data_IF_949534189907
#
_entry.id   IF_949534189907
#
_cell.length_a   1.000
_cell.length_b   1.000
_cell.length_c   1.000
_cell.angle_alpha   90.00
_cell.angle_beta   90.00
_cell.angle_gamma   90.00
#
_symmetry.space_group_name_H-M   'P 1'
#
loop_
_entity.id
_entity.type
_entity.pdbx_description
1 polymer ?
#
# COMPACT_ATOMS: atom_id res chain seq x y z
N UNK A 1 -26.78 7.29 -22.58
CA UNK A 1 -25.93 8.92 -22.89
C UNK A 1 -24.90 8.98 -22.16
N UNK A 2 -23.51 9.12 -22.38
CA UNK A 2 -22.42 8.93 -21.72
C UNK A 2 -22.75 10.44 -20.66
N UNK A 3 -22.56 10.27 -19.13
CA UNK A 3 -22.15 11.57 -18.60
C UNK A 3 -20.84 12.12 -18.80
N UNK A 4 -20.72 13.55 -18.72
CA UNK A 4 -19.49 14.18 -18.84
C UNK A 4 -18.06 13.47 -17.81
N UNK A 5 -17.32 13.74 -18.63
CA UNK A 5 -15.86 13.65 -18.05
C UNK A 5 -15.96 14.22 -16.67
N UNK A 6 -16.28 15.64 -16.63
CA UNK A 6 -17.00 16.30 -14.96
C UNK A 6 -17.39 15.86 -14.58
N UNK A 7 -18.31 14.91 -14.31
CA UNK A 7 -18.98 14.14 -13.71
C UNK A 7 -18.30 13.12 -12.61
N UNK A 8 -17.96 12.41 -13.89
CA UNK A 8 -16.59 11.93 -13.24
C UNK A 8 -15.57 11.75 -12.44
N UNK A 9 -14.73 13.26 -12.76
CA UNK A 9 -13.70 13.52 -12.09
C UNK A 9 -14.48 14.57 -10.72
N UNK A 10 -15.65 15.10 -10.48
CA UNK A 10 -16.40 15.07 -9.18
C UNK A 10 -16.55 14.31 -8.50
N UNK A 11 -16.46 13.18 -8.55
CA UNK A 11 -16.98 11.84 -8.31
C UNK A 11 -15.21 10.94 -7.51
N UNK A 12 -14.50 11.32 -8.51
CA UNK A 12 -12.77 11.10 -8.21
C UNK A 12 -12.16 11.72 -7.34
N UNK A 13 -12.94 12.97 -7.06
CA UNK A 13 -12.34 14.06 -6.47
C UNK A 13 -13.11 14.00 -4.77
N UNK A 14 -13.94 12.99 -4.65
CA UNK A 14 -14.98 13.18 -3.18
C UNK A 14 -15.82 14.56 -3.16
N UNK A 15 -16.04 15.07 -4.29
CA UNK A 15 -16.53 16.15 -4.00
C UNK A 15 -18.44 16.39 -3.95
N UNK A 16 -18.72 15.21 -4.43
CA UNK A 16 -20.18 14.57 -5.04
C UNK A 16 -20.46 13.16 -4.78
N UNK A 17 -21.25 12.93 -3.43
CA UNK A 17 -21.23 11.03 -3.88
C UNK A 17 -22.80 11.21 -5.02
N UNK A 18 -22.57 10.32 -6.08
CA UNK A 18 -23.86 9.68 -6.72
C UNK A 18 -24.57 9.66 -6.19
N UNK A 19 -25.91 9.49 -6.95
CA UNK A 19 -27.02 9.25 -6.26
C UNK A 19 -27.81 7.56 -6.75
N UNK A 20 -28.41 7.24 -5.83
CA UNK A 20 -28.85 6.19 -5.75
C UNK A 20 -28.90 5.24 -7.43
N UNK A 21 -29.72 6.14 -8.18
CA UNK A 21 -30.25 5.59 -9.17
C UNK A 21 -28.77 5.83 -10.21
N UNK A 22 -28.21 6.42 -9.66
CA UNK A 22 -26.90 6.58 -10.96
C UNK A 22 -25.57 5.18 -10.66
N UNK A 23 -25.72 4.94 -8.97
CA UNK A 23 -25.33 3.92 -8.79
C UNK A 23 -25.65 2.92 -9.46
N UNK A 24 -26.67 1.99 -9.49
CA UNK A 24 -27.26 1.31 -10.13
C UNK A 24 -26.98 1.25 -11.35
N UNK A 25 -26.85 2.31 -12.67
CA UNK A 25 -26.50 2.33 -13.64
C UNK A 25 -24.91 2.34 -13.60
N UNK A 26 -24.30 2.74 -12.65
CA UNK A 26 -23.01 2.34 -12.90
C UNK A 26 -22.10 1.23 -12.68
N UNK A 27 -22.75 0.09 -11.64
CA UNK A 27 -22.92 -0.72 -11.43
C UNK A 27 -23.19 -1.82 -12.96
N UNK A 28 -24.56 -1.46 -13.17
CA UNK A 28 -24.90 -2.23 -14.53
C UNK A 28 -24.09 -2.32 -15.69
N UNK A 29 -23.07 -1.16 -15.91
CA UNK A 29 -22.03 -0.52 -16.78
C UNK A 29 -21.20 -0.99 -16.37
N UNK A 30 -20.66 -1.62 -15.16
CA UNK A 30 -19.41 -1.98 -15.27
C UNK A 30 -19.81 -3.57 -15.10
N UNK A 31 -20.80 -4.25 -14.42
CA UNK A 31 -20.79 -5.83 -14.35
C UNK A 31 -20.96 -6.09 -12.98
N UNK A 32 -21.05 -4.94 -11.97
CA UNK A 32 -20.87 -5.69 -11.00
C UNK A 32 -22.46 -5.42 -9.94
N UNK A 33 -22.39 -5.70 -8.82
CA UNK A 33 -23.40 -5.40 -8.01
C UNK A 33 -23.76 -4.06 -7.36
N UNK A 34 -25.11 -3.56 -7.23
CA UNK A 34 -25.06 -2.07 -6.07
C UNK A 34 -24.11 -2.02 -5.32
N UNK A 35 -24.15 -3.52 -4.36
CA UNK A 35 -23.74 -3.29 -2.54
C UNK A 35 -21.82 -3.58 -3.34
N UNK A 36 -21.44 -4.27 -4.34
CA UNK A 36 -20.38 -4.09 -4.16
C UNK A 36 -19.49 -3.00 -4.65
N UNK A 37 -20.28 -2.24 -6.36
CA UNK A 37 -20.18 -0.60 -6.09
C UNK A 37 -20.29 0.28 -4.81
N UNK A 38 -20.60 0.04 -3.76
CA UNK A 38 -21.31 0.41 -2.92
C UNK A 38 -20.02 0.19 -2.27
N UNK A 39 -19.67 -0.71 -1.68
CA UNK A 39 -18.96 -1.00 -0.97
C UNK A 39 -17.56 -0.63 -1.26
N UNK A 40 -17.04 -0.18 -2.66
CA UNK A 40 -15.90 0.43 -3.24
C UNK A 40 -16.45 1.87 -3.50
N UNK A 41 -17.12 2.59 -3.40
CA UNK A 41 -17.34 4.14 -2.86
C UNK A 41 -17.27 4.22 -2.06
N UNK A 42 -17.95 3.47 -0.69
CA UNK A 42 -18.31 3.82 0.53
C UNK A 42 -16.71 3.78 1.43
N UNK A 43 -15.47 3.25 0.89
CA UNK A 43 -14.66 3.12 1.07
C UNK A 43 -14.75 2.38 2.33
N UNK A 44 -15.43 1.00 2.19
CA UNK A 44 -16.03 0.44 3.63
C UNK A 44 -14.65 -0.55 4.41
N UNK A 45 -13.92 0.36 5.59
CA UNK A 45 -13.57 -0.21 6.26
C UNK A 45 -12.05 -1.03 6.18
N UNK A 46 -11.92 -1.28 4.86
CA UNK A 46 -10.81 -1.48 4.41
C UNK A 46 -9.38 -0.69 5.35
N UNK A 47 -9.40 -1.65 6.14
CA UNK A 47 -7.94 -2.02 7.18
C UNK A 47 -6.87 -1.41 6.20
N UNK A 48 -5.92 -0.60 6.12
CA UNK A 48 -4.60 -1.20 5.35
C UNK A 48 -4.22 -2.41 5.68
N UNK A 49 -3.95 -3.30 4.65
CA UNK A 49 -2.92 -4.04 4.70
C UNK A 49 -1.00 -3.69 4.57
N UNK A 50 -0.26 -3.79 5.70
CA UNK A 50 0.96 -3.44 5.52
C UNK A 50 1.75 -4.59 5.81
N UNK A 51 2.29 -4.74 4.83
CA UNK A 51 4.15 -5.84 4.74
C UNK A 51 5.11 -5.33 5.01
N UNK A 52 6.05 -6.02 6.14
CA UNK A 52 7.21 -5.80 6.20
C UNK A 52 7.92 -7.81 6.26
N UNK A 53 9.17 -6.75 5.53
CA UNK A 53 10.01 -8.35 5.31
C UNK A 53 11.55 -7.55 5.35
N UNK A 54 12.26 -8.54 6.38
CA UNK A 54 13.09 -8.20 6.81
C UNK A 54 14.05 -9.79 7.23
N UNK A 55 15.12 -10.16 7.11
CA UNK A 55 14.85 -11.51 7.33
C UNK A 55 16.16 -11.65 8.75
N UNK A 56 16.30 -10.33 9.39
CA UNK A 56 16.90 -10.30 10.57
C UNK A 56 15.44 -10.18 11.16
N UNK A 57 15.45 -11.12 12.40
CA UNK A 57 14.16 -11.63 13.26
C UNK A 57 14.41 -10.50 14.35
N UNK A 58 15.43 -10.23 14.44
CA UNK A 58 15.45 -8.67 16.06
C UNK A 58 15.05 -7.62 15.54
N UNK A 59 15.12 -7.32 14.08
CA UNK A 59 15.08 -5.95 13.61
C UNK A 59 13.77 -6.08 13.13
N UNK A 60 13.23 -7.21 12.72
CA UNK A 60 11.74 -7.54 11.93
C UNK A 60 10.77 -6.93 13.44
N UNK A 61 11.10 -8.13 14.10
CA UNK A 61 9.98 -7.45 15.60
C UNK A 61 10.42 -6.49 16.20
N UNK A 62 11.71 -5.35 15.74
CA UNK A 62 11.60 -4.07 16.30
C UNK A 62 10.35 -3.26 15.32
N UNK A 63 10.53 -3.59 14.06
CA UNK A 63 10.32 -2.43 13.02
C UNK A 63 8.95 -3.09 13.11
N UNK A 64 8.25 -4.17 13.25
CA UNK A 64 6.80 -4.57 13.59
C UNK A 64 6.34 -3.80 14.63
N UNK A 65 6.42 -2.90 16.24
CA UNK A 65 6.26 -2.81 17.36
C UNK A 65 5.98 -1.62 16.32
N UNK A 66 7.37 -0.44 15.70
CA UNK A 66 7.35 0.93 15.55
C UNK A 66 6.13 1.09 14.48
N UNK A 67 6.02 0.20 13.46
CA UNK A 67 4.66 0.25 12.39
C UNK A 67 3.67 0.23 13.23
N UNK A 68 2.89 -0.71 14.22
CA UNK A 68 2.03 -1.28 14.68
C UNK A 68 1.96 0.55 15.64
N UNK A 69 2.55 1.02 15.38
CA UNK A 69 2.33 2.16 16.26
C UNK A 69 2.29 3.62 15.61
N UNK A 70 2.49 3.50 15.22
CA UNK A 70 2.60 4.39 13.63
C UNK A 70 1.49 4.44 13.07
N UNK A 71 0.61 3.20 12.97
CA UNK A 71 -0.56 2.76 12.18
C UNK A 71 -1.47 1.42 12.95
N UNK A 72 -1.78 2.47 13.78
CA UNK A 72 -2.98 1.70 15.11
C UNK A 72 -4.27 0.90 14.22
N UNK A 73 -4.47 1.42 13.27
CA UNK A 73 -5.81 0.87 12.34
C UNK A 73 -5.38 -0.17 11.33
N UNK A 74 -3.88 -0.53 10.61
CA UNK A 74 -3.61 -1.39 10.12
C UNK A 74 -3.04 -2.62 10.59
N UNK A 75 -3.57 -3.59 9.21
CA UNK A 75 -3.33 -5.05 9.34
C UNK A 75 -1.59 -5.09 9.53
N UNK A 76 -0.87 -5.76 10.28
CA UNK A 76 0.48 -5.80 9.62
C UNK A 76 1.04 -6.76 9.63
N UNK A 77 1.94 -7.12 8.94
CA UNK A 77 2.26 -8.77 8.87
C UNK A 77 3.38 -8.48 8.20
N UNK A 78 4.45 -9.17 9.36
CA UNK A 78 6.17 -9.51 9.17
C UNK A 78 6.09 -11.15 8.31
N UNK A 79 7.31 -10.82 7.54
CA UNK A 79 7.60 -12.09 6.82
C UNK A 79 9.31 -12.16 6.44
N UNK A 80 9.92 -13.11 7.17
CA UNK A 80 11.59 -13.09 7.28
C UNK A 80 12.13 -13.73 5.80
N UNK A 81 11.53 -14.02 4.50
CA UNK A 81 11.78 -14.18 3.46
C UNK A 81 10.71 -14.13 2.71
N UNK A 82 11.40 -13.85 1.07
CA UNK A 82 10.82 -13.63 0.03
C UNK A 82 9.67 -14.57 -0.28
N UNK A 83 10.09 -15.80 -0.80
CA UNK A 83 8.36 -16.50 -0.46
C UNK A 83 7.79 -16.47 0.19
N UNK A 84 7.74 -16.32 1.25
CA UNK A 84 6.63 -15.86 2.62
C UNK A 84 5.76 -14.94 1.74
N UNK A 85 6.53 -13.59 1.98
CA UNK A 85 5.65 -12.15 1.52
C UNK A 85 5.25 -12.75 0.38
N UNK A 86 5.57 -13.48 -1.11
CA UNK A 86 4.55 -13.45 -2.48
C UNK A 86 3.80 -14.62 -1.75
N UNK A 87 3.83 -15.18 -1.52
CA UNK A 87 2.40 -16.07 -1.13
C UNK A 87 1.34 -15.67 -0.15
N UNK A 88 2.04 -14.77 0.56
CA UNK A 88 0.69 -13.74 1.15
C UNK A 88 0.35 -12.92 0.23
N UNK A 89 1.47 -12.15 -0.47
CA UNK A 89 0.74 -11.37 -1.32
C UNK A 89 -0.52 -11.98 -2.68
N UNK A 90 0.13 -13.06 -3.03
CA UNK A 90 -1.31 -13.61 -3.81
C UNK A 90 -2.29 -13.58 -3.86
N UNK A 91 -2.88 -13.81 -2.18
CA UNK A 91 -3.94 -13.84 -1.21
C UNK A 91 -4.78 -12.65 -1.01
N UNK A 92 -3.83 -11.85 -0.24
CA UNK A 92 -3.78 -10.46 -0.14
C UNK A 92 -4.01 -9.30 -0.46
N UNK A 93 -4.73 -8.50 -0.80
CA UNK A 93 -4.35 -7.26 -1.08
C UNK A 93 -3.30 -6.42 -0.17
N UNK A 94 -2.26 -5.90 -0.65
CA UNK A 94 -1.08 -4.72 0.16
C UNK A 94 -1.20 -3.40 -0.40
N UNK A 95 -1.20 -2.59 0.50
CA UNK A 95 -1.87 -1.21 0.74
C UNK A 95 0.03 -0.42 0.35
N UNK A 96 0.49 -1.01 1.54
CA UNK A 96 1.98 -0.70 2.03
C UNK A 96 3.05 -1.77 1.81
N UNK A 97 4.60 -1.85 1.42
CA UNK A 97 4.82 -2.65 1.50
C UNK A 97 6.53 -2.06 1.75
N UNK A 98 6.96 -2.64 3.46
CA UNK A 98 8.42 -1.76 4.02
C UNK A 98 9.50 -3.21 3.75
N UNK A 99 9.84 -2.87 3.06
CA UNK A 99 11.43 -3.85 2.40
C UNK A 99 12.68 -3.53 2.68
N UNK A 100 13.00 -4.72 3.24
CA UNK A 100 14.59 -4.59 3.46
C UNK A 100 15.24 -5.25 1.56
N UNK A 101 16.48 -4.24 1.61
CA UNK A 101 17.23 -4.28 -0.12
C UNK A 101 17.83 -5.62 0.45
N UNK A 102 18.64 -5.95 0.78
CA UNK A 102 19.60 -6.79 1.43
C UNK A 102 19.15 -8.14 2.44
N UNK A 103 18.30 -8.73 1.81
CA UNK A 103 18.18 -10.30 1.82
C UNK A 103 18.68 -11.30 1.63
N UNK A 104 19.29 -11.93 2.99
CA UNK A 104 19.91 -13.69 2.72
C UNK A 104 19.60 -14.39 1.33
N UNK A 105 18.19 -14.32 1.24
CA UNK A 105 17.59 -14.89 -0.12
C UNK A 105 16.86 -14.51 -0.64
N UNK A 106 17.54 -13.57 -1.41
CA UNK A 106 16.35 -13.00 -2.60
C UNK A 106 16.64 -11.36 -2.69
N UNK A 107 16.39 -10.99 -3.11
CA UNK A 107 16.60 -8.82 -3.33
C UNK A 107 15.31 -8.37 -3.21
N UNK A 108 15.11 -7.40 -2.33
CA UNK A 108 14.33 -6.54 -1.88
C UNK A 108 13.76 -5.91 -3.03
N UNK A 109 14.29 -5.21 -4.12
CA UNK A 109 14.12 -4.47 -5.14
C UNK A 109 13.42 -5.70 -6.05
N UNK A 110 13.70 -7.01 -6.27
CA UNK A 110 13.40 -7.94 -7.01
C UNK A 110 11.79 -8.33 -6.86
N UNK A 111 11.48 -8.23 -5.03
CA UNK A 111 10.47 -8.31 -4.88
C UNK A 111 9.10 -7.38 -4.96
N UNK A 112 10.08 -6.11 -4.52
CA UNK A 112 9.61 -4.48 -5.17
C UNK A 112 8.98 -4.61 -6.53
N UNK A 113 9.34 -5.31 -7.26
CA UNK A 113 9.12 -5.69 -8.95
C UNK A 113 7.72 -6.38 -9.04
N UNK A 114 8.05 -7.30 -8.26
CA UNK A 114 6.52 -8.56 -8.55
C UNK A 114 5.72 -8.00 -7.04
N UNK A 115 5.41 -7.56 -6.42
CA UNK A 115 4.36 -6.88 -5.48
C UNK A 115 3.71 -5.63 -6.84
N UNK A 116 4.73 -5.10 -7.28
CA UNK A 116 3.96 -4.05 -8.00
C UNK A 116 3.29 -4.32 -8.99
N UNK A 117 3.50 -5.59 -9.88
CA UNK A 117 3.10 -6.49 -10.85
C UNK A 117 1.58 -7.02 -10.20
N UNK A 118 1.79 -7.43 -9.00
CA UNK A 118 0.46 -8.21 -8.32
C UNK A 118 -0.57 -6.75 -7.88
N UNK A 119 0.01 -5.97 -7.66
CA UNK A 119 -0.61 -5.13 -6.81
C UNK A 119 0.11 -3.78 -7.41
N UNK A 120 -0.67 -3.25 -8.52
CA UNK A 120 -0.20 -1.96 -9.24
C UNK A 120 -0.22 -0.50 -8.59
N UNK A 121 -1.17 -0.67 -7.15
CA UNK A 121 -1.31 0.48 -6.09
C UNK A 121 -0.36 0.59 -5.32
N UNK A 122 0.21 -0.52 -4.98
CA UNK A 122 1.25 -0.66 -3.69
C UNK A 122 1.89 0.22 -3.23
N UNK A 123 2.05 1.04 -2.08
CA UNK A 123 3.32 1.52 -1.49
C UNK A 123 4.56 1.09 -1.17
N UNK A 124 5.45 1.07 -2.15
CA UNK A 124 6.93 0.38 -1.58
C UNK A 124 7.52 1.49 -0.85
N UNK A 125 7.98 1.46 0.33
CA UNK A 125 8.91 1.59 1.11
C UNK A 125 10.37 0.84 1.51
N UNK A 126 11.30 1.60 0.67
CA UNK A 126 12.90 0.52 1.17
C UNK A 126 12.78 0.57 2.69
N UNK A 127 13.67 -0.08 3.59
CA UNK A 127 14.14 -0.10 4.75
C UNK A 127 15.67 -0.74 4.39
N UNK A 128 16.63 0.13 4.92
CA UNK A 128 18.15 -0.58 4.41
C UNK A 128 18.94 -0.18 5.31
N UNK A 129 20.30 -0.32 5.20
CA UNK A 129 21.41 0.23 6.31
C UNK A 129 22.36 1.15 5.35
N UNK A 130 22.01 1.01 4.25
CA UNK A 130 23.18 1.03 3.23
C UNK A 130 22.17 2.32 2.10
N UNK A 131 22.98 3.36 2.03
CA UNK A 131 22.58 4.85 0.97
C UNK A 131 23.05 4.96 -0.34
N UNK A 132 23.69 3.77 -0.53
CA UNK A 132 23.47 3.66 -2.49
C UNK A 132 22.84 3.28 -2.94
N UNK A 133 21.81 2.53 -2.16
CA UNK A 133 20.76 1.80 -2.90
C UNK A 133 19.86 3.04 -3.66
N UNK A 134 19.70 4.55 -3.01
CA UNK A 134 18.89 5.13 -3.30
C UNK A 134 18.36 5.51 -4.61
N UNK A 135 19.49 5.51 -5.37
CA UNK A 135 19.54 5.53 -6.69
C UNK A 135 18.59 4.75 -6.99
N UNK A 136 19.11 3.55 -7.59
CA UNK A 136 18.01 2.54 -7.94
C UNK A 136 16.37 2.52 -7.17
N UNK A 137 16.32 2.68 -6.16
CA UNK A 137 14.86 2.98 -5.36
C UNK A 137 14.14 3.58 -5.68
N UNK A 138 14.79 4.88 -6.54
CA UNK A 138 14.08 6.05 -7.20
C UNK A 138 13.47 5.54 -8.75
N UNK A 139 14.61 4.84 -9.38
CA UNK A 139 14.54 4.53 -10.88
C UNK A 139 13.26 3.64 -10.67
N UNK A 140 13.05 2.68 -9.56
CA UNK A 140 11.63 1.78 -9.43
C UNK A 140 10.61 2.60 -9.18
N UNK A 141 10.76 4.20 -9.22
CA UNK A 141 9.48 5.07 -8.41
C UNK A 141 8.88 3.97 -7.37
N UNK A 142 9.79 3.79 -6.35
CA UNK A 142 9.27 3.83 -5.03
C UNK A 142 8.11 4.87 -4.35
N UNK A 143 7.62 4.70 -3.27
CA UNK A 143 7.02 5.50 -2.50
C UNK A 143 7.85 6.23 -1.52
N UNK A 144 9.23 5.33 -1.03
CA UNK A 144 10.05 5.94 0.28
C UNK A 144 10.64 5.31 0.35
N UNK A 145 11.69 5.77 1.25
CA UNK A 145 13.19 5.11 1.55
C UNK A 145 13.48 5.73 2.66
N UNK A 146 13.87 4.43 3.64
CA UNK A 146 14.74 5.31 5.01
C UNK A 146 15.16 4.05 5.46
N UNK A 147 16.49 5.25 5.77
CA UNK A 147 17.60 4.47 6.62
C UNK A 147 17.39 4.17 7.58
N UNK A 148 18.16 2.82 8.11
CA UNK A 148 17.78 1.85 9.51
C UNK A 148 18.25 2.46 10.93
N UNK A 149 18.16 2.79 11.36
CA UNK A 149 17.08 1.98 12.59
C UNK A 149 15.42 2.78 12.20
N UNK A 150 14.47 1.82 12.14
CA UNK A 150 13.40 2.82 11.88
C UNK A 150 12.86 3.32 13.11
N UNK A 151 12.47 4.72 12.84
CA UNK A 151 11.99 5.11 13.85
C UNK A 151 10.22 5.95 13.41
N UNK A 152 9.65 6.15 14.77
CA UNK A 152 8.31 6.80 14.75
C UNK A 152 8.03 7.30 13.58
N UNK A 153 8.77 9.07 13.40
CA UNK A 153 8.79 10.05 13.26
C UNK A 153 9.23 9.84 11.49
N UNK A 154 10.33 8.68 11.19
CA UNK A 154 10.62 8.55 9.79
C UNK A 154 9.30 7.74 9.07
N UNK A 155 8.49 7.31 9.62
CA UNK A 155 7.86 6.38 9.56
C UNK A 155 6.63 7.14 8.97
N UNK A 156 6.06 7.96 10.14
CA UNK A 156 5.17 9.05 9.92
C UNK A 156 5.37 10.08 8.32
N UNK A 157 6.40 10.30 8.34
CA UNK A 157 7.22 11.11 7.26
C UNK A 157 6.64 10.52 6.13
N UNK A 158 7.30 9.88 5.90
CA UNK A 158 6.82 8.73 4.71
C UNK A 158 5.43 8.72 4.27
N UNK A 159 4.64 8.34 5.65
CA UNK A 159 3.32 7.56 5.33
C UNK A 159 2.61 8.87 4.71
N UNK A 160 2.97 10.82 4.89
CA UNK A 160 2.50 11.86 4.44
C UNK A 160 2.62 12.10 3.33
N UNK A 161 3.17 11.45 2.18
CA UNK A 161 3.90 11.51 1.12
C UNK A 161 3.82 10.25 0.12
N UNK A 162 3.17 9.11 0.67
CA UNK A 162 2.68 7.96 -0.09
C UNK A 162 2.36 8.39 -1.95
N UNK A 163 2.68 7.72 -2.57
CA UNK A 163 2.04 7.75 -4.00
C UNK A 163 0.61 7.79 -4.22
N UNK A 164 0.77 6.58 -3.64
CA UNK A 164 -0.87 5.93 -3.55
C UNK A 164 -1.69 6.31 -2.54
N UNK A 165 -2.92 6.80 -2.26
CA UNK A 165 -3.96 7.22 -1.16
C UNK A 165 -4.15 6.26 -0.78
N UNK A 166 -4.16 6.09 0.68
CA UNK A 166 -4.48 5.20 2.05
C UNK A 166 -5.57 5.33 2.62
N UNK A 167 -6.21 4.87 2.71
CA UNK A 167 -7.61 5.27 3.74
C UNK A 167 -7.09 5.01 5.20
N UNK A 168 -7.36 6.18 5.62
CA UNK A 168 -7.20 6.16 7.17
C UNK A 168 -6.23 6.24 7.51
N UNK A 169 -5.00 6.35 7.03
CA UNK A 169 -3.67 7.03 7.00
C UNK A 169 -3.57 8.68 7.18
N UNK A 170 -4.62 9.50 7.03
CA UNK A 170 -4.59 10.48 6.43
C UNK A 170 -5.48 11.65 7.39
N UNK A 171 -4.91 11.22 8.39
CA UNK A 171 -5.64 12.23 9.90
C UNK A 171 -4.52 12.66 10.58
#
# INVERSE_FOLDING_TARGET
MCKTAALVSYWENDRRMPDVAMLGHLADCLGVTDAELLSEIRGQNIVPTVMLVDDEKIILKGALRTLSAAMPEAKIYGFSTVDEAIRFAADNRIDIAFLDIELRRGSGLALAEELRRMHPKVNVIFLTSYREYAMDAWELGVSGYILKPLTLERVKQELSVLRFPVHRLEE
#
